data_IF_340334142204
#
_entry.id   IF_340334142204
#
_cell.length_a   1.000
_cell.length_b   1.000
_cell.length_c   1.000
_cell.angle_alpha   90.00
_cell.angle_beta   90.00
_cell.angle_gamma   90.00
#
_symmetry.space_group_name_H-M   'P 1'
#
loop_
_entity.id
_entity.type
_entity.pdbx_description
1 polymer ?
#
# COMPACT_ATOMS: atom_id res chain seq x y z
N UNK A 1 -11.59 19.26 1.23
CA UNK A 1 -11.78 19.84 2.64
C UNK A 1 -10.71 19.01 3.40
N UNK A 2 -9.97 19.82 4.25
CA UNK A 2 -8.19 19.29 4.92
C UNK A 2 -9.08 18.97 6.25
N UNK A 3 -9.08 18.43 7.36
CA UNK A 3 -9.11 17.76 8.56
C UNK A 3 -8.28 18.07 9.40
N UNK A 4 -8.23 18.14 11.06
CA UNK A 4 -7.39 18.18 11.66
C UNK A 4 -6.40 16.84 12.12
N UNK A 5 -5.41 17.15 12.02
CA UNK A 5 -4.29 15.94 12.54
C UNK A 5 -4.57 15.55 13.80
N UNK A 6 -4.50 14.35 13.84
CA UNK A 6 -4.77 13.09 15.29
C UNK A 6 -3.70 12.37 15.01
N UNK A 7 -2.84 12.27 16.25
CA UNK A 7 -1.85 11.60 16.91
C UNK A 7 -2.84 10.06 17.38
N UNK A 8 -2.01 9.59 16.68
CA UNK A 8 -2.84 7.31 16.83
C UNK A 8 -1.85 7.38 17.53
N UNK A 9 -0.31 7.30 17.72
CA UNK A 9 0.37 6.75 18.70
C UNK A 9 1.30 7.88 18.49
N UNK A 10 1.77 8.08 20.15
CA UNK A 10 2.85 9.41 20.98
C UNK A 10 4.31 8.97 21.09
N UNK A 11 4.64 7.59 20.16
CA UNK A 11 6.01 6.80 20.41
C UNK A 11 6.01 7.02 18.31
N UNK A 12 7.64 7.55 18.52
CA UNK A 12 8.48 6.99 17.23
C UNK A 12 7.83 5.66 16.57
N UNK A 13 7.38 6.17 15.17
CA UNK A 13 6.43 4.82 14.25
C UNK A 13 7.16 4.69 13.16
N UNK A 14 7.00 3.56 12.93
CA UNK A 14 7.56 3.08 11.48
C UNK A 14 6.62 2.08 10.63
N UNK A 15 7.14 1.74 9.33
CA UNK A 15 6.81 0.56 8.89
C UNK A 15 4.57 0.62 9.31
N UNK A 16 4.05 1.97 8.51
CA UNK A 16 2.79 2.15 8.50
C UNK A 16 2.01 1.47 7.34
N UNK A 17 0.91 0.96 7.96
CA UNK A 17 -0.18 1.09 6.48
C UNK A 17 -1.14 0.64 6.93
N UNK A 18 -2.28 0.78 6.38
CA UNK A 18 -3.80 0.61 6.61
C UNK A 18 -4.56 0.10 6.08
N UNK A 19 -5.41 -0.50 6.57
CA UNK A 19 -7.00 -1.17 5.12
C UNK A 19 -8.47 -0.58 5.74
N UNK A 20 -9.35 -0.27 5.31
CA UNK A 20 -10.94 -0.05 5.29
C UNK A 20 -11.41 -1.74 5.26
N UNK A 21 -12.31 -1.38 6.72
CA UNK A 21 -13.26 -2.59 7.02
C UNK A 21 -14.94 -1.94 6.35
N UNK A 22 -14.82 -2.30 5.17
CA UNK A 22 -16.48 -2.02 4.51
C UNK A 22 -17.93 -2.85 5.77
N UNK A 23 -17.16 -3.49 6.51
CA UNK A 23 -18.65 -4.43 7.18
C UNK A 23 -18.60 -3.49 8.54
N UNK A 24 -18.20 -2.65 9.10
CA UNK A 24 -17.72 -1.94 10.54
C UNK A 24 -17.35 -0.57 10.22
N UNK A 25 -17.24 0.03 8.95
CA UNK A 25 -16.69 1.43 8.79
C UNK A 25 -15.73 2.02 9.45
N UNK A 26 -14.75 1.13 9.65
CA UNK A 26 -13.63 1.32 10.26
C UNK A 26 -11.99 1.62 9.54
N UNK A 27 -11.41 1.87 10.25
CA UNK A 27 -9.57 1.87 8.93
C UNK A 27 -8.97 0.97 10.01
N UNK A 28 -8.51 0.21 10.21
CA UNK A 28 -7.54 -0.46 10.77
C UNK A 28 -6.55 0.08 10.22
N UNK A 29 -5.23 0.95 11.10
CA UNK A 29 -3.44 1.56 11.19
C UNK A 29 -2.89 0.13 11.65
N UNK A 30 -2.01 -0.83 11.08
CA UNK A 30 -0.69 -1.07 11.69
C UNK A 30 0.19 -0.53 11.51
N UNK A 31 0.90 -0.99 12.42
CA UNK A 31 2.33 0.05 12.13
C UNK A 31 3.34 -0.55 13.34
N UNK A 32 4.50 -0.42 13.33
CA UNK A 32 6.05 -0.65 14.03
C UNK A 32 6.15 0.30 15.37
N UNK A 33 5.39 -0.55 16.33
CA UNK A 33 6.03 0.76 17.74
C UNK A 33 7.41 0.71 18.04
N UNK A 34 7.92 1.93 18.03
CA UNK A 34 9.99 2.08 18.29
C UNK A 34 9.00 2.13 19.68
N UNK A 35 8.72 2.65 20.58
CA UNK A 35 7.85 3.12 21.87
C UNK A 35 8.03 1.75 22.84
N UNK A 36 7.65 0.93 22.24
CA UNK A 36 7.53 -0.61 22.37
C UNK A 36 8.25 -1.52 22.00
N UNK A 37 9.38 -1.74 22.07
CA UNK A 37 10.18 -2.85 21.76
C UNK A 37 10.16 -3.12 20.46
N UNK A 38 9.67 -1.88 19.53
CA UNK A 38 9.31 -2.12 17.62
C UNK A 38 8.30 -3.39 17.82
N UNK A 39 7.44 -3.54 18.80
CA UNK A 39 6.56 -4.44 18.44
C UNK A 39 5.28 -3.98 17.43
N UNK A 40 4.84 -5.18 16.89
CA UNK A 40 3.98 -5.28 15.48
C UNK A 40 2.53 -4.57 16.46
N UNK A 41 1.67 -3.44 16.25
CA UNK A 41 0.89 -2.98 16.53
C UNK A 41 -0.33 -2.58 15.88
N UNK A 42 -1.49 -2.19 16.08
CA UNK A 42 -2.85 -2.38 15.01
C UNK A 42 -3.54 -1.51 15.76
N UNK A 43 -4.00 -0.25 15.66
CA UNK A 43 -5.33 0.69 15.88
C UNK A 43 -6.19 0.68 15.28
N UNK A 44 -7.28 0.94 15.74
CA UNK A 44 -8.88 1.19 15.00
C UNK A 44 -8.83 2.13 14.86
N UNK A 45 -9.52 3.23 13.74
CA UNK A 45 -9.53 4.35 13.69
C UNK A 45 -11.70 4.73 13.14
N UNK A 46 -12.03 5.65 13.43
CA UNK A 46 -13.26 5.81 13.75
C UNK A 46 -13.40 7.18 12.59
N UNK A 47 -14.47 7.42 11.51
CA UNK A 47 -13.65 8.33 10.69
C UNK A 47 -15.33 9.32 11.09
N UNK A 48 -15.12 10.51 11.10
CA UNK A 48 -16.81 11.10 10.97
C UNK A 48 -16.64 12.58 10.64
N UNK A 49 -17.00 12.89 9.43
CA UNK A 49 -16.68 13.76 8.75
C UNK A 49 -15.56 14.06 8.34
N UNK A 50 -14.60 15.50 8.92
CA UNK A 50 -13.05 15.33 8.35
C UNK A 50 -12.39 15.62 10.16
N UNK A 51 -13.07 14.51 10.82
CA UNK A 51 -11.89 14.09 12.02
C UNK A 51 -11.98 12.53 11.78
N UNK A 52 -11.29 11.85 12.47
CA UNK A 52 -10.71 10.51 12.74
C UNK A 52 -10.34 10.62 14.28
N UNK A 53 -11.04 9.44 15.33
CA UNK A 53 -10.82 9.00 16.77
C UNK A 53 -10.23 7.33 16.58
N UNK A 54 -9.68 7.56 17.70
CA UNK A 54 -8.63 6.47 17.92
C UNK A 54 -9.35 5.34 19.21
N UNK A 55 -9.74 3.89 18.81
CA UNK A 55 -9.54 3.78 19.88
C UNK A 55 -7.91 3.14 20.61
N UNK A 56 -8.18 1.99 21.66
CA UNK A 56 -6.67 1.56 22.23
C UNK A 56 -5.72 0.76 21.14
N UNK A 57 -4.72 0.94 21.13
CA UNK A 57 -3.23 -0.23 20.15
C UNK A 57 -3.51 -0.91 20.90
N UNK A 58 -3.25 -2.20 20.42
CA UNK A 58 -2.89 -3.64 20.19
C UNK A 58 -2.00 -4.45 20.05
N UNK A 59 -1.01 -5.30 20.24
CA UNK A 59 0.13 -5.41 19.82
C UNK A 59 -0.46 -6.83 19.30
N UNK A 60 -0.16 -7.36 17.89
CA UNK A 60 -0.13 -8.86 17.36
C UNK A 60 1.02 -8.84 17.38
N UNK A 61 2.22 -8.54 16.99
CA UNK A 61 3.37 -9.40 17.42
C UNK A 61 4.57 -9.07 18.46
N UNK A 62 4.68 -9.58 19.89
CA UNK A 62 5.73 -9.38 20.47
C UNK A 62 7.15 -9.37 20.42
N UNK A 63 7.24 -8.99 19.16
CA UNK A 63 9.03 -9.05 18.70
C UNK A 63 9.01 -7.79 17.41
N UNK A 64 10.20 -7.48 17.39
CA UNK A 64 10.51 -6.61 16.48
C UNK A 64 10.04 -6.91 15.07
N UNK A 65 9.28 -6.16 14.33
CA UNK A 65 8.34 -6.09 12.99
C UNK A 65 8.85 -5.00 11.79
N UNK A 66 9.08 -5.53 11.06
CA UNK A 66 9.36 -4.63 9.57
C UNK A 66 8.27 -4.94 8.00
N UNK A 67 8.14 -4.27 7.65
CA UNK A 67 7.56 -4.02 5.90
C UNK A 67 6.09 -5.13 6.14
N UNK A 68 5.46 -3.93 7.43
CA UNK A 68 3.88 -4.74 7.51
C UNK A 68 3.25 -4.26 6.33
N UNK A 69 2.42 -4.67 6.13
CA UNK A 69 1.23 -4.83 5.03
C UNK A 69 0.17 -5.58 5.81
N UNK A 70 -1.69 -4.96 5.29
CA UNK A 70 -2.52 -5.18 5.69
C UNK A 70 -3.46 -5.08 4.63
N UNK A 71 -4.38 -6.10 4.56
CA UNK A 71 -5.63 -5.96 3.71
C UNK A 71 -6.57 -6.36 3.99
N UNK A 72 -7.86 -6.08 3.81
CA UNK A 72 -9.38 -6.18 4.18
C UNK A 72 -9.64 -7.47 3.69
N UNK A 73 -10.31 -8.29 4.28
CA UNK A 73 -11.22 -9.94 3.08
C UNK A 73 -12.70 -9.56 3.47
N UNK A 74 -13.13 -8.84 2.55
CA UNK A 74 -14.98 -8.11 3.02
C UNK A 74 -15.98 -9.44 2.71
N UNK A 75 -15.40 -10.79 2.36
CA UNK A 75 -15.96 -11.95 2.38
C UNK A 75 -15.53 -12.48 4.21
N UNK A 76 -14.76 -12.59 4.40
CA UNK A 76 -14.51 -13.43 6.05
C UNK A 76 -15.09 -11.76 7.02
N UNK A 77 -15.16 -10.85 6.61
CA UNK A 77 -15.01 -9.69 7.29
C UNK A 77 -13.56 -9.61 8.30
N UNK A 78 -12.41 -9.96 7.90
CA UNK A 78 -11.53 -9.92 8.65
C UNK A 78 -10.55 -9.40 7.80
N UNK A 79 -9.24 -8.71 8.35
CA UNK A 79 -7.68 -8.40 8.05
C UNK A 79 -6.92 -9.46 8.05
N UNK A 80 -6.02 -9.53 7.04
CA UNK A 80 -4.95 -10.64 7.06
C UNK A 80 -3.52 -8.95 7.12
N UNK A 81 -3.04 -9.18 8.18
CA UNK A 81 -1.92 -8.42 8.49
C UNK A 81 -0.54 -9.41 8.12
N UNK A 82 0.38 -8.63 7.39
CA UNK A 82 1.84 -9.77 7.19
C UNK A 82 2.93 -8.91 6.84
N UNK A 83 3.96 -9.42 7.53
CA UNK A 83 5.37 -8.89 7.90
C UNK A 83 6.59 -9.73 8.11
N UNK A 84 7.61 -9.24 8.20
CA UNK A 84 8.68 -9.18 8.40
C UNK A 84 8.92 -9.48 10.07
N UNK A 85 9.19 -10.57 10.32
CA UNK A 85 9.53 -10.78 12.11
C UNK A 85 11.06 -10.75 12.29
N UNK A 86 11.77 -9.85 12.72
CA UNK A 86 12.99 -9.63 13.30
C UNK A 86 13.57 -10.24 13.96
N UNK A 87 12.61 -10.79 15.59
CA UNK A 87 12.88 -11.79 16.32
C UNK A 87 12.75 -13.01 15.93
N UNK A 88 12.35 -13.43 15.09
CA UNK A 88 12.43 -15.19 14.36
C UNK A 88 13.18 -15.10 12.98
N UNK A 89 14.36 -14.20 12.94
CA UNK A 89 15.29 -14.93 11.64
C UNK A 89 14.85 -14.34 10.75
N UNK A 90 14.09 -13.00 10.56
CA UNK A 90 13.44 -12.11 9.56
C UNK A 90 12.62 -12.70 8.71
N UNK A 91 11.99 -13.93 9.62
CA UNK A 91 10.83 -14.76 8.63
C UNK A 91 9.68 -13.98 8.23
N UNK A 92 8.96 -13.90 7.17
CA UNK A 92 7.57 -13.73 7.00
C UNK A 92 6.60 -14.25 7.65
N UNK A 93 5.77 -14.16 8.33
CA UNK A 93 4.70 -14.25 9.27
C UNK A 93 3.34 -13.27 8.37
N UNK A 94 2.22 -13.69 9.07
CA UNK A 94 1.19 -13.46 9.19
C UNK A 94 0.10 -13.41 9.94
N UNK A 95 -1.28 -13.13 10.29
CA UNK A 95 -2.19 -13.14 11.68
C UNK A 95 -2.89 -12.53 10.97
N UNK A 96 -4.44 -12.83 11.40
CA UNK A 96 -5.75 -12.45 10.95
C UNK A 96 -6.21 -11.36 12.56
N UNK A 97 -6.67 -10.34 11.79
CA UNK A 97 -7.69 -9.61 12.54
C UNK A 97 -8.64 -9.73 12.42
N UNK A 98 -9.53 -9.21 13.64
CA UNK A 98 -10.85 -8.97 13.93
C UNK A 98 -11.02 -7.43 14.46
N UNK A 99 -11.79 -6.84 14.00
CA UNK A 99 -12.06 -5.66 14.84
C UNK A 99 -13.95 -5.53 14.99
N UNK A 100 -13.59 -5.23 16.46
CA UNK A 100 -15.35 -5.34 17.09
C UNK A 100 -15.39 -3.91 18.14
N UNK A 101 -16.35 -2.97 17.42
CA UNK A 101 -16.09 -1.43 17.57
C UNK A 101 -14.96 -0.78 17.35
N UNK A 102 -14.36 -0.28 18.41
CA UNK A 102 -13.05 0.63 18.33
C UNK A 102 -12.02 -0.81 18.72
N UNK A 103 -12.26 -1.92 18.86
CA UNK A 103 -11.17 -2.60 19.41
C UNK A 103 -10.81 -3.90 18.17
N UNK A 104 -9.31 -4.21 18.43
CA UNK A 104 -8.93 -5.60 17.31
C UNK A 104 -8.25 -6.83 18.00
N UNK A 105 -8.61 -7.75 17.56
CA UNK A 105 -8.26 -8.91 18.55
C UNK A 105 -7.79 -9.66 16.89
N UNK A 106 -7.05 -10.84 17.53
CA UNK A 106 -6.01 -11.63 16.39
C UNK A 106 -5.95 -13.02 16.85
N UNK A 107 -5.89 -13.99 15.78
CA UNK A 107 -5.65 -15.09 15.54
C UNK A 107 -4.82 -15.99 16.21
N UNK A 108 -4.26 -17.02 14.92
CA UNK A 108 -2.64 -17.36 15.64
C UNK A 108 -1.71 -17.15 14.43
N UNK A 109 -0.66 -16.83 14.54
CA UNK A 109 0.49 -16.36 13.79
C UNK A 109 0.58 -17.68 13.02
N UNK A 110 0.48 -17.71 12.12
CA UNK A 110 0.99 -18.24 11.08
C UNK A 110 2.34 -17.73 9.74
N UNK A 111 3.29 -18.86 9.64
CA UNK A 111 4.55 -18.00 8.97
C UNK A 111 4.38 -18.70 7.62
N UNK A 112 4.59 -17.70 6.55
CA UNK A 112 4.25 -17.74 5.15
C UNK A 112 5.72 -18.18 4.29
N UNK A 113 6.81 -18.29 5.30
CA UNK A 113 7.70 -18.27 4.57
C UNK A 113 8.91 -18.56 5.74
N UNK A 114 10.24 -19.10 5.54
CA UNK A 114 10.78 -19.35 6.18
C UNK A 114 11.73 -18.87 6.37
N UNK A 115 12.29 -18.19 5.11
CA UNK A 115 13.00 -17.32 4.56
C UNK A 115 12.89 -15.34 5.05
N UNK A 116 14.21 -14.68 4.92
CA UNK A 116 14.16 -13.42 5.33
C UNK A 116 13.19 -12.59 3.95
N UNK A 117 12.15 -12.23 4.57
CA UNK A 117 10.50 -11.67 3.69
C UNK A 117 10.39 -10.10 3.62
N UNK A 118 11.39 -9.24 3.47
CA UNK A 118 11.51 -8.27 3.09
C UNK A 118 10.38 -7.56 2.17
N UNK A 119 9.87 -6.06 2.36
CA UNK A 119 8.94 -5.89 0.78
C UNK A 119 7.52 -6.64 0.85
N UNK A 120 6.51 -7.25 1.75
CA UNK A 120 5.61 -7.73 2.24
C UNK A 120 4.83 -6.67 1.47
N UNK A 121 3.60 -7.29 0.82
CA UNK A 121 2.46 -6.45 0.37
C UNK A 121 1.29 -7.41 0.27
N UNK A 122 0.36 -7.14 0.56
CA UNK A 122 -0.70 -8.19 0.67
C UNK A 122 -2.23 -7.78 -0.41
N UNK A 123 -2.78 -8.35 -1.03
CA UNK A 123 -4.01 -8.24 -1.77
C UNK A 123 -5.19 -9.04 -1.87
N UNK A 124 -6.38 -8.05 -1.45
CA UNK A 124 -7.81 -9.28 -1.60
C UNK A 124 -8.15 -9.09 -3.01
N UNK A 125 -8.16 -10.56 -3.68
CA UNK A 125 -9.22 -11.24 -4.61
C UNK A 125 -10.12 -11.55 -3.97
N UNK A 126 -11.50 -9.94 -4.41
CA UNK A 126 -12.95 -10.70 -4.21
C UNK A 126 -13.46 -11.40 -5.02
N UNK A 127 -12.91 -11.81 -5.80
CA UNK A 127 -13.76 -12.56 -6.75
C UNK A 127 -13.38 -14.22 -6.41
N UNK A 128 -12.08 -14.59 -5.83
CA UNK A 128 -11.80 -15.79 -5.53
C UNK A 128 -12.04 -16.02 -4.01
N UNK A 129 -12.05 -14.45 -3.30
CA UNK A 129 -12.02 -15.14 -1.48
C UNK A 129 -10.81 -15.29 -0.94
N UNK A 130 -9.79 -14.55 -1.81
CA UNK A 130 -8.20 -15.22 -1.67
C UNK A 130 -7.65 -13.59 -0.93
N UNK A 131 -6.43 -14.04 -0.09
CA UNK A 131 -5.88 -12.97 0.27
C UNK A 131 -4.37 -13.77 -0.60
N UNK A 132 -3.62 -12.65 -1.57
CA UNK A 132 -2.41 -13.12 -1.53
C UNK A 132 -1.02 -12.22 -1.12
N UNK A 133 0.14 -12.45 -0.59
CA UNK A 133 1.17 -11.87 -0.19
C UNK A 133 2.30 -12.16 -1.05
N UNK A 134 2.67 -10.86 -1.57
CA UNK A 134 3.60 -10.93 -2.47
C UNK A 134 4.91 -10.33 -1.84
N UNK A 135 6.10 -10.75 -1.56
CA UNK A 135 7.47 -10.02 -1.06
C UNK A 135 8.56 -10.45 -2.24
N UNK A 136 9.71 -9.97 -1.33
CA UNK A 136 11.35 -10.49 -1.77
C UNK A 136 11.68 -11.74 -0.95
N UNK A 137 11.98 -13.04 -1.94
CA UNK A 137 12.42 -13.77 -0.89
C UNK A 137 13.67 -13.67 -1.09
N UNK A 138 14.23 -13.18 0.44
CA UNK A 138 15.93 -13.48 0.40
C UNK A 138 16.51 -14.65 0.53
N UNK A 139 15.51 -15.60 0.84
CA UNK A 139 15.88 -16.68 1.47
C UNK A 139 16.53 -17.89 0.42
N UNK A 140 15.68 -17.31 -0.89
CA UNK A 140 15.75 -17.33 -2.41
C UNK A 140 16.33 -16.66 -3.21
N UNK A 141 17.54 -15.94 -2.71
CA UNK A 141 18.13 -15.60 -3.55
C UNK A 141 17.44 -13.66 -4.08
N UNK A 142 16.74 -13.43 -3.42
CA UNK A 142 15.63 -11.95 -3.19
C UNK A 142 14.78 -12.26 -4.30
N UNK A 143 14.32 -12.96 -4.90
CA UNK A 143 13.30 -13.78 -5.88
C UNK A 143 11.93 -12.86 -5.10
N UNK A 144 11.20 -12.71 -6.45
CA UNK A 144 10.37 -12.62 -6.22
C UNK A 144 9.07 -13.14 -6.13
N UNK A 145 8.49 -12.94 -5.14
CA UNK A 145 8.01 -14.52 -4.81
C UNK A 145 6.06 -13.98 -4.14
N UNK A 146 5.04 -15.34 -4.45
CA UNK A 146 3.95 -14.34 -3.88
C UNK A 146 3.18 -16.16 -2.80
N UNK A 147 2.49 -16.22 -2.80
CA UNK A 147 1.35 -16.94 -1.74
C UNK A 147 0.27 -16.37 -1.67
N UNK A 148 -0.55 -17.39 -1.97
CA UNK A 148 -2.12 -17.38 -2.07
C UNK A 148 -2.67 -17.82 -0.78
N UNK A 149 -3.38 -16.72 0.06
CA UNK A 149 -3.57 -17.19 1.74
C UNK A 149 -5.37 -17.72 1.64
N UNK A 150 -5.92 -18.52 2.42
CA UNK A 150 -7.36 -18.66 2.94
C UNK A 150 -7.38 -18.13 4.04
N UNK A 151 -8.15 -17.69 4.65
CA UNK A 151 -9.04 -17.05 5.62
C UNK A 151 -10.12 -18.28 6.45
N UNK A 152 -9.78 -18.89 7.45
CA UNK A 152 -10.99 -19.35 7.77
C UNK A 152 -11.26 -18.85 9.23
N UNK A 153 -12.29 -18.43 9.59
CA UNK A 153 -12.13 -18.04 11.32
C UNK A 153 -11.26 -17.18 11.20
N UNK A 154 -10.75 -17.38 12.37
CA UNK A 154 -9.31 -16.45 12.71
C UNK A 154 -8.19 -16.79 12.44
N UNK A 155 -7.96 -17.92 11.58
CA UNK A 155 -6.99 -19.00 11.16
C UNK A 155 -6.54 -18.41 9.33
N UNK A 156 -5.28 -18.40 9.10
CA UNK A 156 -5.31 -18.41 7.38
C UNK A 156 -4.22 -19.45 7.53
N UNK A 157 -4.30 -20.37 6.00
CA UNK A 157 -3.81 -21.21 5.45
C UNK A 157 -3.10 -20.23 4.20
N UNK A 158 -1.97 -21.26 3.99
CA UNK A 158 -1.01 -20.84 3.11
C UNK A 158 -1.06 -21.89 1.59
N UNK A 159 -1.14 -21.27 0.52
CA UNK A 159 -1.03 -22.77 -0.81
C UNK A 159 0.67 -22.30 -1.03
N UNK A 160 0.59 -22.99 -2.22
CA UNK A 160 2.61 -23.38 -2.47
C UNK A 160 3.08 -21.76 -3.01
N UNK A 161 4.37 -21.22 -2.39
CA UNK A 161 4.68 -20.22 -2.93
C UNK A 161 5.17 -20.61 -4.91
N UNK A 162 5.17 -19.14 -5.08
CA UNK A 162 5.33 -19.00 -6.68
C UNK A 162 6.28 -18.02 -7.12
N UNK A 163 7.40 -18.21 -7.89
CA UNK A 163 8.66 -16.98 -8.58
C UNK A 163 7.41 -16.60 -9.23
N UNK A 164 7.31 -15.03 -9.06
CA UNK A 164 7.23 -14.34 -10.16
C UNK A 164 8.40 -13.48 -11.23
N UNK A 165 9.22 -13.29 -10.58
CA UNK A 165 10.81 -12.86 -10.90
C UNK A 165 12.01 -13.50 -10.37
N UNK A 166 12.51 -14.15 -11.19
CA UNK A 166 13.75 -14.69 -10.87
C UNK A 166 15.03 -14.15 -11.12
N UNK A 167 15.14 -12.64 -10.18
CA UNK A 167 16.18 -11.77 -9.49
C UNK A 167 15.82 -10.81 -8.61
N UNK A 168 16.35 -10.10 -7.89
CA UNK A 168 16.25 -9.86 -6.46
C UNK A 168 15.27 -8.70 -6.77
N UNK A 169 14.14 -8.66 -6.03
CA UNK A 169 12.78 -7.63 -7.17
C UNK A 169 12.37 -6.68 -5.08
N UNK A 170 13.01 -5.53 -5.00
CA UNK A 170 12.70 -4.93 -4.07
C UNK A 170 11.61 -4.13 -4.55
N UNK A 171 11.18 -3.52 -3.12
CA UNK A 171 9.89 -2.55 -3.22
C UNK A 171 8.71 -3.13 -3.89
N UNK A 172 8.41 -4.45 -3.51
CA UNK A 172 6.84 -4.98 -4.07
C UNK A 172 5.95 -4.39 -3.13
N UNK A 173 4.97 -4.20 -4.13
CA UNK A 173 3.79 -3.76 -3.80
C UNK A 173 2.70 -4.24 -4.81
N UNK A 174 1.86 -4.71 -4.11
CA UNK A 174 0.20 -4.99 -4.91
C UNK A 174 -1.13 -4.78 -4.68
N UNK A 175 -1.96 -4.83 -6.14
CA UNK A 175 -3.34 -4.70 -5.64
C UNK A 175 -4.27 -5.39 -6.84
N UNK A 176 -5.56 -5.39 -6.54
CA UNK A 176 -6.68 -6.27 -7.04
C UNK A 176 -6.90 -5.40 -8.17
N UNK A 177 -7.05 -6.07 -9.48
CA UNK A 177 -8.05 -5.35 -10.38
C UNK A 177 -9.29 -5.95 -10.00
N UNK A 178 -10.30 -5.76 -9.54
CA UNK A 178 -11.76 -6.08 -9.86
C UNK A 178 -12.48 -6.32 -11.14
N UNK A 179 -11.76 -5.43 -12.34
CA UNK A 179 -12.47 -5.90 -13.56
C UNK A 179 -11.97 -6.89 -14.20
N UNK A 180 -10.09 -6.89 -14.46
CA UNK A 180 -9.83 -7.92 -14.54
C UNK A 180 -9.78 -8.92 -14.15
N UNK A 181 -10.15 -9.28 -12.83
CA UNK A 181 -10.11 -10.14 -11.90
C UNK A 181 -8.52 -11.14 -11.57
N UNK A 182 -7.65 -10.04 -11.53
CA UNK A 182 -6.17 -10.17 -11.48
C UNK A 182 -5.25 -9.62 -10.03
N UNK A 183 -4.76 -10.15 -9.59
CA UNK A 183 -3.37 -9.24 -9.25
C UNK A 183 -2.42 -8.49 -9.71
N UNK A 184 -2.04 -7.20 -9.59
CA UNK A 184 -1.36 -6.22 -10.32
C UNK A 184 -0.16 -6.28 -9.08
N UNK A 185 0.93 -6.60 -9.73
CA UNK A 185 2.53 -6.38 -8.67
C UNK A 185 3.12 -5.64 -9.56
N UNK A 186 3.92 -4.62 -8.75
CA UNK A 186 4.90 -3.78 -9.06
C UNK A 186 5.70 -3.76 -8.53
N UNK A 187 7.12 -3.97 -9.08
CA UNK A 187 8.48 -3.83 -7.96
C UNK A 187 9.56 -3.32 -9.01
N UNK A 188 10.54 -3.52 -8.38
CA UNK A 188 11.46 -2.93 -8.75
C UNK A 188 12.69 -4.15 -9.20
N UNK A 189 12.94 -4.36 -10.65
CA UNK A 189 13.47 -5.52 -11.36
C UNK A 189 14.93 -5.32 -11.30
N UNK A 190 15.73 -5.84 -10.21
CA UNK A 190 17.37 -5.67 -10.39
C UNK A 190 17.71 -6.49 -11.47
N UNK A 191 16.91 -7.50 -11.73
CA UNK A 191 17.77 -7.80 -13.06
C UNK A 191 17.73 -7.31 -14.55
N UNK A 192 16.80 -6.31 -14.70
CA UNK A 192 16.69 -5.80 -15.57
C UNK A 192 17.08 -3.93 -15.34
N UNK A 193 18.19 -3.65 -14.99
CA UNK A 193 18.84 -2.64 -14.55
C UNK A 193 18.29 -1.77 -13.61
N UNK A 194 17.20 -2.78 -12.67
CA UNK A 194 16.43 -1.89 -11.82
C UNK A 194 15.46 -1.12 -11.83
N UNK A 195 14.65 -1.55 -13.46
CA UNK A 195 13.39 -0.69 -13.76
C UNK A 195 11.94 -1.06 -13.18
N UNK A 196 11.20 0.37 -12.72
CA UNK A 196 10.19 -0.41 -11.97
C UNK A 196 9.48 -1.10 -13.36
N UNK A 197 8.94 -2.52 -13.00
CA UNK A 197 8.53 -3.38 -13.55
C UNK A 197 7.07 -3.67 -13.26
N UNK A 198 6.02 -4.23 -14.00
CA UNK A 198 4.67 -4.81 -13.33
C UNK A 198 4.62 -6.09 -13.62
N UNK A 199 3.74 -6.93 -13.16
CA UNK A 199 3.24 -8.63 -13.66
C UNK A 199 1.88 -8.54 -13.11
N UNK A 200 1.26 -9.66 -13.72
CA UNK A 200 -0.13 -9.95 -13.61
C UNK A 200 0.16 -10.97 -13.03
N UNK A 201 -0.49 -11.22 -11.90
CA UNK A 201 -1.27 -12.83 -11.27
C UNK A 201 -2.58 -13.31 -11.92
N UNK A 202 -2.79 -14.43 -11.95
CA UNK A 202 -4.32 -14.90 -11.69
C UNK A 202 -4.04 -15.97 -10.31
N UNK A 203 -4.90 -15.97 -9.77
CA UNK A 203 -5.42 -16.68 -8.38
C UNK A 203 -6.16 -17.84 -9.19
N UNK A 204 -6.20 -19.24 -9.15
CA UNK A 204 -6.93 -19.93 -8.99
C UNK A 204 -6.93 -21.03 -7.78
N UNK A 205 -7.81 -21.58 -6.84
CA UNK A 205 -7.77 -22.18 -5.75
C UNK A 205 -6.92 -21.51 -4.56
N UNK A 206 -5.74 -22.86 -4.47
CA UNK A 206 -4.78 -21.88 -3.35
C UNK A 206 -3.25 -21.60 -4.03
N UNK A 207 -3.45 -21.62 -5.18
CA UNK A 207 -2.57 -21.05 -6.38
C UNK A 207 -2.18 -19.45 -7.11
N UNK A 208 -1.34 -19.03 -7.63
CA UNK A 208 -1.32 -17.98 -8.66
C UNK A 208 -0.33 -18.57 -9.41
N UNK A 209 -0.51 -18.07 -10.95
CA UNK A 209 0.24 -17.93 -11.93
C UNK A 209 -0.01 -16.96 -12.78
N UNK A 210 1.57 -16.27 -13.01
CA UNK A 210 2.27 -15.36 -13.60
C UNK A 210 1.99 -15.35 -14.95
N UNK A 211 1.96 -13.90 -15.53
CA UNK A 211 2.28 -13.63 -16.98
C UNK A 211 3.64 -13.20 -17.49
N UNK A 212 4.01 -12.52 -18.48
CA UNK A 212 5.04 -12.16 -18.45
C UNK A 212 5.15 -10.91 -17.84
N UNK A 213 6.57 -10.61 -17.38
CA UNK A 213 6.76 -8.98 -16.84
C UNK A 213 7.00 -8.01 -17.94
N UNK A 214 6.79 -6.86 -17.17
CA UNK A 214 6.75 -5.31 -18.58
C UNK A 214 6.81 -4.44 -17.35
N UNK A 215 8.38 -3.98 -18.34
CA UNK A 215 9.06 -2.66 -17.15
C UNK A 215 7.97 -1.48 -17.89
N UNK A 216 8.30 -0.18 -17.09
CA UNK A 216 7.70 0.79 -17.63
C UNK A 216 7.66 1.82 -18.44
N UNK A 217 7.15 1.90 -19.64
CA UNK A 217 7.94 2.94 -20.76
C UNK A 217 7.88 4.21 -20.38
N UNK A 218 9.29 4.43 -20.85
CA UNK A 218 9.82 5.78 -20.62
C UNK A 218 11.25 5.81 -19.40
N UNK A 219 10.91 4.94 -18.68
CA UNK A 219 11.74 4.84 -17.56
C UNK A 219 13.34 4.22 -17.96
N UNK A 220 14.07 4.43 -18.02
CA UNK A 220 15.59 4.17 -18.69
C UNK A 220 16.83 3.92 -17.37
N UNK A 221 16.02 4.13 -16.31
CA UNK A 221 17.24 4.06 -15.12
C UNK A 221 16.44 3.62 -13.63
N UNK A 222 17.32 3.21 -12.76
CA UNK A 222 16.81 2.77 -11.20
C UNK A 222 15.39 3.85 -10.50
N UNK A 223 14.45 2.62 -10.49
CA UNK A 223 13.43 3.44 -9.77
C UNK A 223 13.59 2.92 -7.95
N UNK A 224 12.94 3.61 -7.38
CA UNK A 224 12.86 2.72 -6.23
C UNK A 224 11.38 3.02 -5.45
N UNK A 225 11.06 2.43 -4.24
CA UNK A 225 9.68 2.73 -3.83
C UNK A 225 8.66 2.93 -4.28
N UNK A 226 8.15 1.55 -5.13
CA UNK A 226 6.79 1.59 -5.93
C UNK A 226 5.89 1.24 -5.07
N UNK A 227 4.73 1.90 -5.51
CA UNK A 227 3.59 2.09 -4.58
C UNK A 227 2.53 1.55 -6.12
N UNK A 228 1.64 0.99 -6.35
CA UNK A 228 0.60 0.67 -7.21
C UNK A 228 -0.65 1.02 -7.34
N UNK A 229 -2.16 1.24 -7.54
CA UNK A 229 -3.15 1.24 -7.42
C UNK A 229 -3.85 0.95 -8.63
N UNK A 230 -5.70 1.04 -8.30
CA UNK A 230 -6.19 0.90 -9.26
C UNK A 230 -7.75 1.41 -9.82
N UNK A 231 -7.76 2.23 -10.73
CA UNK A 231 -8.70 3.11 -10.80
C UNK A 231 -9.63 2.29 -11.76
N UNK A 232 -11.19 1.86 -10.75
CA UNK A 232 -12.05 1.08 -11.29
C UNK A 232 -13.33 2.03 -12.48
N UNK A 233 -13.22 3.01 -12.59
CA UNK A 233 -13.98 3.69 -13.50
C UNK A 233 -13.40 3.73 -14.56
N UNK A 234 -11.85 3.48 -14.81
CA UNK A 234 -11.19 3.56 -16.29
C UNK A 234 -11.10 2.54 -16.22
N UNK A 235 -10.68 1.48 -15.01
CA UNK A 235 -10.15 -0.15 -15.34
C UNK A 235 -8.57 0.01 -15.65
N UNK A 236 -7.69 0.42 -15.03
CA UNK A 236 -6.41 0.55 -15.43
C UNK A 236 -5.82 0.59 -13.51
N UNK A 237 -4.27 -0.38 -13.89
CA UNK A 237 -3.27 0.12 -13.24
C UNK A 237 -2.66 0.86 -12.79
N UNK A 238 -2.23 1.61 -11.83
CA UNK A 238 -1.37 2.86 -11.56
C UNK A 238 0.20 2.00 -10.75
N UNK A 239 0.94 2.45 -11.65
CA UNK A 239 2.50 1.98 -11.13
C UNK A 239 3.40 4.03 -10.59
N UNK A 240 3.35 3.83 -9.29
CA UNK A 240 4.11 5.10 -9.11
C UNK A 240 5.70 4.88 -8.30
N UNK A 241 6.43 5.73 -8.81
CA UNK A 241 7.77 5.44 -8.22
C UNK A 241 8.73 6.47 -7.74
N UNK A 242 9.76 6.50 -7.10
CA UNK A 242 11.18 7.67 -7.22
C UNK A 242 11.89 7.63 -8.37
N UNK A 243 12.13 8.14 -9.18
CA UNK A 243 12.90 7.96 -10.65
C UNK A 243 14.40 8.71 -10.45
N UNK A 244 15.15 7.23 -10.33
CA UNK A 244 16.53 8.17 -9.82
C UNK A 244 17.34 8.74 -11.23
N UNK A 245 16.45 8.33 -12.22
CA UNK A 245 17.24 9.14 -13.37
C UNK A 245 16.58 10.59 -14.21
N UNK A 246 16.19 11.42 -12.81
CA UNK A 246 15.45 12.52 -12.80
C UNK A 246 15.36 13.07 -11.44
N UNK A 247 16.47 13.36 -10.69
CA UNK A 247 17.19 13.81 -9.40
C UNK A 247 15.55 13.35 -8.63
N UNK A 248 15.46 11.80 -8.26
CA UNK A 248 14.81 11.47 -7.29
C UNK A 248 13.39 11.68 -7.22
N UNK A 249 13.00 12.55 -8.79
CA UNK A 249 11.28 12.77 -8.80
C UNK A 249 10.36 11.95 -8.41
N UNK A 250 9.25 12.23 -8.75
CA UNK A 250 8.05 11.30 -8.16
C UNK A 250 7.62 10.97 -9.56
N UNK A 251 7.29 9.98 -10.38
CA UNK A 251 7.24 9.40 -11.59
C UNK A 251 5.55 8.66 -11.16
N UNK A 252 4.68 8.32 -12.27
CA UNK A 252 3.64 7.21 -12.13
C UNK A 252 3.43 6.97 -14.00
N UNK A 253 2.61 5.50 -13.97
CA UNK A 253 2.42 5.39 -15.70
C UNK A 253 0.93 4.41 -15.44
N UNK A 254 0.57 4.65 -16.12
CA UNK A 254 -0.80 3.93 -16.07
C UNK A 254 -0.54 2.21 -16.97
N UNK A 255 -1.14 1.53 -16.24
CA UNK A 255 -1.06 0.25 -16.95
C UNK A 255 -2.65 0.10 -17.12
N UNK A 256 -2.54 -0.84 -18.88
CA UNK A 256 -3.61 -1.86 -18.76
C UNK A 256 -3.79 -3.18 -18.75
N UNK A 257 -4.32 -3.90 -17.82
CA UNK A 257 -4.46 -5.51 -17.81
C UNK A 257 -5.06 -6.05 -18.99
N UNK A 258 -4.51 -7.01 -19.84
CA UNK A 258 -5.62 -8.02 -20.73
C UNK A 258 -4.71 -9.22 -21.17
N UNK A 259 -5.66 -9.78 -20.67
CA UNK A 259 -5.59 -11.92 -19.68
C UNK A 259 -4.71 -11.63 -19.17
N UNK A 260 -3.36 -12.02 -18.96
CA UNK A 260 -2.11 -12.16 -18.10
C UNK A 260 -1.62 -11.44 -18.58
N UNK A 261 -1.42 -9.80 -18.94
CA UNK A 261 -0.22 -9.15 -19.55
C UNK A 261 -0.46 -7.92 -19.22
N UNK A 262 0.31 -6.95 -18.84
CA UNK A 262 0.34 -5.31 -18.51
C UNK A 262 0.97 -4.65 -19.81
N UNK A 263 0.28 -3.72 -20.12
CA UNK A 263 0.85 -2.75 -21.50
C UNK A 263 1.03 -1.10 -20.28
N UNK A 264 1.76 -0.19 -20.42
CA UNK A 264 2.16 0.76 -19.93
C UNK A 264 2.17 1.57 -20.94
N UNK A 265 1.26 2.96 -20.99
CA UNK A 265 1.54 4.13 -20.92
C UNK A 265 2.95 4.79 -20.72
N UNK A 266 3.35 5.90 -21.19
CA UNK A 266 4.33 6.73 -21.40
C UNK A 266 4.40 7.42 -19.32
N UNK A 267 5.31 6.79 -18.74
CA UNK A 267 5.46 7.59 -17.32
C UNK A 267 5.16 9.27 -17.27
N UNK A 268 4.57 9.70 -16.45
CA UNK A 268 4.27 10.93 -16.37
C UNK A 268 4.76 11.51 -15.02
N UNK A 269 5.56 12.36 -15.02
CA UNK A 269 6.12 13.24 -13.99
C UNK A 269 4.85 13.85 -13.09
N UNK A 270 4.65 13.91 -11.66
CA UNK A 270 3.92 14.16 -10.96
C UNK A 270 4.37 15.29 -9.79
N UNK A 271 5.61 15.34 -9.32
CA UNK A 271 5.94 16.01 -8.69
C UNK A 271 7.09 17.07 -9.38
N UNK A 272 7.22 18.09 -8.89
CA UNK A 272 8.04 19.08 -9.96
C UNK A 272 9.74 18.83 -9.63
N UNK A 273 9.82 18.80 -7.80
CA UNK A 273 11.09 18.82 -7.17
C UNK A 273 10.93 16.83 -6.78
N UNK A 274 12.48 16.70 -5.68
CA UNK A 274 12.33 15.51 -5.40
C UNK A 274 10.98 15.20 -4.43
N UNK A 275 11.01 13.69 -4.81
CA UNK A 275 9.13 12.92 -4.31
C UNK A 275 9.95 11.95 -3.52
N UNK A 276 9.43 11.44 -2.35
CA UNK A 276 10.07 10.55 -1.51
C UNK A 276 8.69 9.36 -1.24
N UNK A 277 8.12 8.85 -2.15
CA UNK A 277 7.03 8.22 -1.81
C UNK A 277 8.07 6.72 -1.05
N UNK A 278 7.18 6.50 0.53
CA UNK A 278 8.46 5.77 1.28
C UNK A 278 8.51 4.43 0.90
N UNK A 279 8.73 3.63 1.92
CA UNK A 279 8.96 2.09 1.53
C UNK A 279 7.70 1.55 2.33
N UNK A 280 6.98 -0.10 1.62
CA UNK A 280 6.29 -0.84 1.83
C UNK A 280 5.11 0.34 2.12
N UNK A 281 4.63 1.16 1.59
CA UNK A 281 3.03 1.69 2.27
C UNK A 281 2.14 1.80 0.64
N UNK A 282 1.02 1.52 1.19
CA UNK A 282 -0.58 1.76 0.10
C UNK A 282 -0.28 3.35 -0.23
N UNK A 283 0.36 4.34 -0.95
CA UNK A 283 0.80 5.92 -1.18
C UNK A 283 -0.15 5.83 -2.00
N UNK A 284 -0.99 4.95 -2.57
CA UNK A 284 -1.73 5.29 -3.73
C UNK A 284 -3.39 4.95 -3.42
N UNK A 285 -4.14 5.93 -3.66
CA UNK A 285 -5.90 6.04 -3.49
C UNK A 285 -6.51 5.82 -4.62
N UNK A 286 -7.87 5.22 -5.05
CA UNK A 286 -8.49 5.71 -5.75
C UNK A 286 -10.06 6.58 -5.04
N UNK A 287 -10.29 7.36 -5.66
CA UNK A 287 -11.51 8.38 -5.38
C UNK A 287 -12.53 8.11 -6.10
N UNK A 288 -13.67 6.89 -6.25
CA UNK A 288 -14.70 6.69 -7.14
C UNK A 288 -15.19 8.09 -7.25
N UNK A 289 -15.82 8.58 -6.40
CA UNK A 289 -16.86 9.80 -6.57
C UNK A 289 -16.17 11.13 -7.34
N UNK A 290 -14.61 11.26 -7.16
CA UNK A 290 -13.90 12.74 -8.19
C UNK A 290 -13.52 11.64 -9.71
N UNK A 291 -13.50 10.44 -9.33
CA UNK A 291 -13.04 9.46 -10.66
C UNK A 291 -11.56 9.92 -10.82
N UNK A 292 -10.82 10.42 -10.09
CA UNK A 292 -9.64 10.65 -9.32
C UNK A 292 -8.80 9.62 -9.09
N UNK A 293 -7.34 9.09 -9.06
CA UNK A 293 -6.46 8.50 -8.14
C UNK A 293 -5.48 9.78 -7.34
N UNK A 294 -5.44 9.41 -6.24
CA UNK A 294 -4.43 10.05 -5.28
C UNK A 294 -3.07 9.40 -4.75
N UNK A 295 -2.45 9.76 -4.53
CA UNK A 295 -0.79 9.71 -4.42
C UNK A 295 -0.52 10.49 -3.38
N UNK A 296 -0.16 10.46 -2.46
CA UNK A 296 0.50 10.53 -1.08
C UNK A 296 2.21 10.44 -0.97
N UNK A 297 2.75 11.33 -0.71
CA UNK A 297 4.26 11.47 -0.93
C UNK A 297 5.05 12.99 0.40
N UNK A 298 6.05 12.36 0.81
CA UNK A 298 6.91 13.63 1.08
C UNK A 298 7.42 14.07 -0.18
N UNK A 299 7.55 15.58 0.04
CA UNK A 299 8.08 16.47 -0.96
C UNK A 299 8.96 17.37 -0.61
N UNK A 300 9.85 17.85 -0.99
CA UNK A 300 11.23 18.53 -0.97
C UNK A 300 11.19 19.20 0.10
N UNK A 301 10.66 19.81 0.47
CA UNK A 301 10.42 20.82 1.89
C UNK A 301 10.20 19.95 3.00
N UNK A 302 10.09 18.17 2.98
CA UNK A 302 9.69 17.69 3.95
C UNK A 302 8.06 17.45 4.44
N UNK A 303 7.14 17.92 3.42
CA UNK A 303 5.75 17.58 3.89
C UNK A 303 5.08 16.66 3.20
N UNK A 304 4.14 16.62 4.04
CA UNK A 304 3.42 15.43 3.51
C UNK A 304 2.44 15.82 3.28
N UNK A 305 2.24 15.66 1.56
CA UNK A 305 1.68 15.87 0.47
C UNK A 305 1.09 14.78 -0.24
N UNK A 306 -0.08 15.75 -0.73
CA UNK A 306 -1.44 14.64 -1.61
C UNK A 306 -1.47 15.20 -2.76
N UNK A 307 -1.38 14.84 -3.94
CA UNK A 307 -1.87 15.29 -5.15
C UNK A 307 -2.60 14.06 -6.09
N UNK A 308 -3.62 14.53 -6.92
CA UNK A 308 -4.66 13.97 -7.29
C UNK A 308 -4.53 13.98 -8.64
N UNK A 309 -4.57 12.97 -9.27
CA UNK A 309 -4.14 12.64 -10.86
C UNK A 309 -5.74 12.25 -11.55
N UNK A 310 -5.92 12.18 -13.05
CA UNK A 310 -6.97 11.80 -13.83
C UNK A 310 -6.26 11.30 -14.78
N UNK A 311 -6.65 10.09 -15.11
CA UNK A 311 -6.30 8.86 -16.23
C UNK A 311 -7.76 9.31 -17.40
N UNK A 312 -6.52 9.11 -18.37
CA UNK A 312 -7.53 9.32 -19.68
C UNK A 312 -6.73 8.11 -20.81
N UNK A 313 -7.23 6.79 -21.07
CA UNK A 313 -7.00 6.11 -21.93
C UNK A 313 -5.70 5.25 -21.44
N UNK A 314 -4.44 5.82 -22.08
CA UNK A 314 -2.94 5.27 -21.27
C UNK A 314 -1.78 6.46 -20.94
N UNK A 315 -2.65 7.34 -20.29
CA UNK A 315 -2.08 8.64 -19.47
C UNK A 315 -2.58 9.26 -18.85
N UNK A 316 -2.00 9.64 -17.35
CA UNK A 316 -2.56 10.50 -16.45
C UNK A 316 -1.84 12.25 -16.40
N UNK A 317 -2.78 12.99 -16.06
CA UNK A 317 -2.37 14.20 -16.14
C UNK A 317 -2.69 14.59 -14.57
N UNK A 318 -1.85 15.62 -13.59
CA UNK A 318 -1.63 15.75 -12.36
C UNK A 318 -2.44 16.73 -11.83
N UNK A 319 -3.41 17.35 -10.63
CA UNK A 319 -3.45 18.78 -10.48
C UNK A 319 -2.55 19.06 -9.40
N UNK A 320 -2.29 20.46 -8.98
CA UNK A 320 -1.75 21.19 -8.00
C UNK A 320 -1.34 20.30 -6.80
N UNK A 321 -0.46 19.87 -5.97
CA UNK A 321 -0.19 18.93 -5.37
C UNK A 321 -1.05 19.75 -3.84
N UNK A 322 -1.42 19.13 -2.85
CA UNK A 322 -2.09 19.55 -1.72
C UNK A 322 -1.13 19.42 -0.44
N UNK A 323 -0.25 20.49 0.31
CA UNK A 323 0.32 19.97 1.15
C UNK A 323 -0.80 19.81 2.42
N UNK A 324 -0.40 18.73 3.22
CA UNK A 324 -1.28 18.17 4.28
C UNK A 324 -0.78 18.35 5.84
N UNK A 325 0.19 18.60 6.13
CA UNK A 325 1.03 18.74 7.23
C UNK A 325 2.51 19.60 6.82
N UNK A 326 3.14 20.25 7.31
CA UNK A 326 4.58 21.11 7.00
C UNK A 326 5.15 20.24 8.31
N UNK A 327 6.21 19.84 7.72
CA UNK A 327 7.55 19.60 8.93
C UNK A 327 8.51 20.07 8.69
N UNK A 328 8.49 21.85 8.81
CA UNK A 328 9.01 22.79 9.21
C UNK A 328 10.20 22.33 9.22
N UNK A 329 11.24 21.54 8.03
CA UNK A 329 12.32 20.31 7.35
C UNK A 329 12.61 19.73 8.36
N UNK A 330 11.71 18.70 9.31
CA UNK A 330 11.72 17.68 9.58
C UNK A 330 11.07 16.62 8.78
N UNK A 331 11.44 15.76 8.69
CA UNK A 331 11.13 14.13 7.39
C UNK A 331 9.35 13.72 8.12
N UNK A 332 8.33 13.56 6.99
CA UNK A 332 7.50 12.83 7.21
C UNK A 332 7.53 11.37 5.90
N UNK A 333 7.57 10.37 7.04
CA UNK A 333 7.77 9.22 6.72
C UNK A 333 7.07 8.67 6.32
N UNK A 334 7.12 7.06 5.38
CA UNK A 334 5.56 6.15 5.79
C UNK A 334 4.76 6.75 5.48
N UNK A 335 4.46 7.79 4.72
CA UNK A 335 2.92 8.56 4.30
C UNK A 335 2.53 7.45 3.36
N UNK A 336 0.96 6.91 3.75
CA UNK A 336 -0.02 6.06 3.44
C UNK A 336 -1.29 6.82 3.47
N UNK A 337 -2.16 6.30 2.27
CA UNK A 337 -3.29 6.60 1.97
C UNK A 337 -4.81 5.45 1.78
N UNK A 338 -5.97 5.44 2.72
CA UNK A 338 -7.04 4.64 2.15
C UNK A 338 -8.33 5.49 2.22
N UNK A 339 -8.89 4.71 1.41
CA UNK A 339 -10.39 5.39 1.07
C UNK A 339 -11.38 5.07 2.16
N UNK A 340 -12.05 5.43 2.64
CA UNK A 340 -13.39 5.82 3.36
C UNK A 340 -14.67 5.54 2.67
N UNK A 341 -15.30 4.66 2.14
CA UNK A 341 -16.24 4.66 0.77
C UNK A 341 -17.84 5.32 1.93
N UNK A 342 -17.74 4.86 2.91
CA UNK A 342 -18.67 5.59 3.59
C UNK A 342 -18.88 6.78 3.88
N UNK A 343 -17.58 7.41 4.04
CA UNK A 343 -17.57 8.95 4.30
C UNK A 343 -17.05 9.83 3.13
N UNK A 344 -17.08 8.88 2.10
CA UNK A 344 -16.32 9.69 1.28
C UNK A 344 -15.23 10.38 1.20
N UNK A 345 -14.10 10.10 2.16
CA UNK A 345 -13.00 10.32 2.40
C UNK A 345 -11.25 9.41 2.25
N UNK A 346 -10.75 10.15 2.56
CA UNK A 346 -9.45 9.20 2.54
C UNK A 346 -8.71 9.85 4.09
N UNK A 347 -8.31 8.82 4.98
CA UNK A 347 -7.27 8.60 5.69
C UNK A 347 -5.85 8.84 5.35
N UNK A 348 -5.08 9.84 5.65
CA UNK A 348 -3.63 9.92 5.19
C UNK A 348 -3.28 9.72 6.68
N UNK A 349 -2.02 8.76 6.37
CA UNK A 349 -1.72 8.66 8.06
C UNK A 349 0.27 8.62 7.26
N UNK A 350 0.65 9.09 8.30
CA UNK A 350 2.26 9.18 8.71
C UNK A 350 3.07 9.12 9.85
N UNK A 351 4.55 8.96 9.71
CA UNK A 351 5.26 9.38 11.09
C UNK A 351 5.61 10.82 11.00
N UNK A 352 5.02 11.39 11.72
CA UNK A 352 5.18 13.08 11.80
C UNK A 352 6.89 13.36 12.44
N UNK A 353 7.88 13.85 11.75
CA UNK A 353 8.76 14.44 12.28
C UNK A 353 9.06 15.27 12.94
N UNK A 354 8.11 16.38 12.69
CA UNK A 354 7.76 17.80 13.49
C UNK A 354 7.22 17.47 15.00
N UNK A 355 6.43 16.14 15.30
CA UNK A 355 6.27 15.84 16.49
C UNK A 355 6.53 14.79 16.94
N UNK A 356 8.17 14.81 17.46
CA UNK A 356 8.60 13.79 17.51
C UNK A 356 8.40 12.41 17.46
N UNK A 357 7.89 12.22 15.87
CA UNK A 357 7.94 11.23 14.85
C UNK A 357 6.59 10.11 15.63
N UNK A 358 5.75 10.92 15.82
CA UNK A 358 4.59 10.16 16.27
C UNK A 358 3.94 9.95 15.03
N UNK A 359 2.72 8.32 15.27
CA UNK A 359 2.30 8.39 14.19
C UNK A 359 1.11 9.05 14.31
N UNK A 360 0.59 9.80 12.90
CA UNK A 360 -0.22 10.89 12.68
C UNK A 360 -1.03 10.51 11.72
N UNK A 361 -2.73 10.94 11.91
CA UNK A 361 -3.25 10.86 10.84
C UNK A 361 -4.18 11.87 10.22
N UNK A 362 -4.70 12.01 9.07
CA UNK A 362 -5.56 13.46 9.00
C UNK A 362 -6.53 13.16 7.96
N UNK A 363 -7.49 13.15 8.05
CA UNK A 363 -8.90 12.94 7.05
C UNK A 363 -8.79 14.07 5.83
N UNK A 364 -8.76 13.69 4.18
CA UNK A 364 -8.69 14.48 3.79
C UNK A 364 -10.08 14.07 2.63
N UNK A 365 -10.38 15.21 1.76
CA UNK A 365 -11.13 14.99 1.11
C UNK A 365 -11.13 15.93 -0.15
N UNK A 366 -10.60 15.66 -1.45
CA UNK A 366 -10.21 16.70 -2.67
C UNK A 366 -11.66 17.70 -2.76
N UNK A 367 -11.16 18.73 -3.25
CA UNK A 367 -11.93 19.37 -3.49
C UNK A 367 -12.59 19.71 -5.16
N UNK A 368 -14.22 18.81 -5.13
CA UNK A 368 -14.43 19.35 -7.18
C UNK A 368 -14.41 20.28 -7.18
N UNK A 369 -13.99 20.60 -8.47
CA UNK A 369 -14.15 21.74 -9.07
C UNK A 369 -16.10 20.85 -10.24
N UNK A 370 -16.78 22.00 -9.80
CA UNK A 370 -18.50 21.64 -10.59
C UNK A 370 -18.17 21.52 -12.11
N UNK A 371 -17.29 21.90 -12.22
CA UNK A 371 -17.08 21.74 -14.43
C UNK A 371 -16.87 20.27 -14.34
N UNK A 372 -16.38 18.87 -13.73
CA UNK A 372 -16.34 17.41 -13.82
C UNK A 372 -17.80 16.93 -13.65
N UNK A 373 -18.62 17.09 -13.34
CA UNK A 373 -20.21 16.56 -12.94
C UNK A 373 -21.41 16.75 -14.72
N UNK A 374 -21.13 17.27 -15.43
CA UNK A 374 -21.36 16.81 -16.75
C UNK A 374 -20.93 16.15 -17.94
N UNK A 375 -21.20 14.76 -18.21
CA UNK A 375 -21.23 13.95 -19.18
C UNK A 375 -21.74 13.03 -18.84
#
# INVERSE_FOLDING_TARGET
>A
VLGTETVFESANTKDIAAAYDTTNDKVLIVFRDIGNYQYGTAIVGTVSGSSISFGSANVFESSATTYISVAFDSTAGKFLIAYRDEGDSNKGKAVVATISGTSVSYGSITEFNSGNSPYTSTAYDSSNGKMVISYADYGNSGYGTAKVGTISGTSVSFGTAVVFESATSPYVNSVYDSNAQKIFIGYRDNGNSNYPTGIVGTVSGTSISFGSATAVTGASNSAIYTSVGFDSTNNKVLIAYRYEGDSSKGYASVGTISGTSVSFGTHVKFSGDEAVITEGVNSISFDPTSGGILIAYEDTDRDATVIRGVISGTSISFDTPVVLDTGGGSSHEYIGIVYDPDQDRHVVFYKDGAESNYGTAIVYSPAYSSSNLTS
#
